data_IF_730512216564
#
_entry.id   IF_730512216564
#
_cell.length_a   1.000
_cell.length_b   1.000
_cell.length_c   1.000
_cell.angle_alpha   90.00
_cell.angle_beta   90.00
_cell.angle_gamma   90.00
#
_symmetry.space_group_name_H-M   'P 1'
#
loop_
_entity.id
_entity.type
_entity.pdbx_description
1 polymer ?
#
# COMPACT_ATOMS: atom_id res chain seq x y z
N UNK A 1 -4.46 5.45 -31.70
CA UNK A 1 -4.77 7.21 -31.14
C UNK A 1 -5.98 7.18 -30.49
N UNK A 2 -7.34 6.74 -31.42
CA UNK A 2 -8.74 7.09 -31.20
C UNK A 2 -9.00 5.99 -30.24
N UNK A 3 -8.44 4.81 -30.01
CA UNK A 3 -9.46 3.65 -29.44
C UNK A 3 -9.04 4.12 -27.55
N UNK A 4 -7.63 4.52 -27.85
CA UNK A 4 -7.42 5.23 -26.33
C UNK A 4 -7.58 6.47 -26.24
N UNK A 5 -7.71 7.49 -26.91
CA UNK A 5 -9.00 8.19 -26.46
C UNK A 5 -10.46 8.92 -26.20
N UNK A 6 -10.52 7.73 -26.96
CA UNK A 6 -12.38 7.48 -26.69
C UNK A 6 -12.55 6.74 -25.29
N UNK A 7 -11.47 5.84 -24.51
CA UNK A 7 -11.40 4.85 -23.25
C UNK A 7 -11.30 5.25 -22.48
N UNK A 8 -10.10 7.01 -22.57
CA UNK A 8 -9.66 7.81 -21.31
C UNK A 8 -11.20 8.70 -21.08
N UNK A 9 -11.18 9.27 -22.40
CA UNK A 9 -12.78 10.20 -22.11
C UNK A 9 -14.02 9.33 -20.97
N UNK A 10 -13.84 7.89 -21.55
CA UNK A 10 -15.16 6.87 -21.24
C UNK A 10 -15.04 7.04 -19.79
N UNK A 11 -13.64 6.30 -19.38
CA UNK A 11 -13.28 6.27 -18.07
C UNK A 11 -12.82 7.67 -16.84
N UNK A 12 -12.60 8.54 -17.69
CA UNK A 12 -13.24 10.04 -16.85
C UNK A 12 -14.57 10.06 -16.94
N UNK A 13 -15.31 10.09 -17.08
CA UNK A 13 -16.73 9.91 -17.44
C UNK A 13 -17.35 9.14 -16.46
N UNK A 14 -17.50 8.05 -16.38
CA UNK A 14 -17.66 6.79 -15.72
C UNK A 14 -16.79 7.47 -13.84
N UNK A 15 -16.34 7.42 -14.00
CA UNK A 15 -15.11 7.93 -12.72
C UNK A 15 -15.91 9.21 -12.15
N UNK A 16 -15.94 10.42 -13.04
CA UNK A 16 -16.91 11.05 -12.29
C UNK A 16 -18.34 11.10 -11.41
N UNK A 17 -19.31 10.10 -12.79
CA UNK A 17 -20.32 9.83 -12.43
C UNK A 17 -20.12 9.16 -11.01
N UNK A 18 -19.43 8.24 -10.42
CA UNK A 18 -19.00 6.90 -9.72
C UNK A 18 -19.19 8.29 -8.31
N UNK A 19 -17.96 9.28 -8.38
CA UNK A 19 -17.88 10.09 -7.38
C UNK A 19 -18.61 10.79 -7.01
N UNK A 20 -19.13 11.70 -8.07
CA UNK A 20 -20.93 12.35 -7.32
C UNK A 20 -21.88 11.46 -6.69
N UNK A 21 -21.87 10.09 -7.44
CA UNK A 21 -23.09 9.41 -6.54
C UNK A 21 -22.32 8.86 -5.03
N UNK A 22 -20.99 8.48 -4.80
CA UNK A 22 -20.55 8.39 -3.28
C UNK A 22 -20.35 9.43 -2.68
N UNK A 23 -20.54 10.80 -3.34
CA UNK A 23 -20.58 11.68 -2.51
C UNK A 23 -21.94 12.24 -1.94
N UNK A 24 -23.01 11.76 -2.99
CA UNK A 24 -24.45 12.08 -2.22
C UNK A 24 -24.53 10.97 -1.44
N UNK A 25 -24.82 9.92 -1.68
CA UNK A 25 -24.55 8.41 -0.49
C UNK A 25 -24.07 8.89 0.80
N UNK A 26 -22.96 9.47 0.94
CA UNK A 26 -22.13 9.40 2.02
C UNK A 26 -23.08 10.64 2.74
N UNK A 27 -23.53 11.99 1.54
CA UNK A 27 -23.92 13.17 2.18
C UNK A 27 -25.57 12.65 3.04
N UNK A 28 -26.23 11.70 2.58
CA UNK A 28 -27.66 11.05 2.79
C UNK A 28 -27.52 10.54 3.96
N UNK A 29 -26.11 9.56 3.91
CA UNK A 29 -26.26 8.55 5.28
C UNK A 29 -25.66 9.68 6.30
N UNK A 30 -24.71 10.79 5.90
CA UNK A 30 -24.24 11.38 7.23
C UNK A 30 -25.66 12.20 8.03
N UNK A 31 -26.63 12.60 6.66
CA UNK A 31 -27.58 13.46 7.50
C UNK A 31 -28.85 12.40 8.28
N UNK A 32 -28.88 11.48 8.23
CA UNK A 32 -29.22 10.28 9.17
C UNK A 32 -28.89 9.68 10.19
N UNK A 33 -27.41 10.20 10.74
CA UNK A 33 -26.88 9.89 11.57
C UNK A 33 -27.07 10.65 12.97
N UNK A 34 -27.19 9.79 13.98
CA UNK A 34 -27.09 10.27 15.62
C UNK A 34 -26.37 11.73 15.87
N UNK A 35 -26.94 12.08 16.74
CA UNK A 35 -26.12 13.94 17.06
C UNK A 35 -24.46 13.18 18.05
N UNK A 36 -25.11 11.82 18.77
CA UNK A 36 -23.31 11.30 19.20
C UNK A 36 -22.94 11.19 18.72
N UNK A 37 -22.54 10.74 17.60
CA UNK A 37 -21.87 10.59 16.52
C UNK A 37 -21.05 11.96 15.86
N UNK A 38 -21.67 12.97 15.80
CA UNK A 38 -21.22 14.42 15.38
C UNK A 38 -20.59 14.80 16.78
N UNK A 39 -20.97 14.78 17.97
CA UNK A 39 -19.95 15.03 19.32
C UNK A 39 -18.47 14.33 19.33
N UNK A 40 -18.84 13.35 18.93
CA UNK A 40 -17.79 12.25 18.95
C UNK A 40 -17.06 12.30 18.12
N UNK A 41 -17.09 12.83 16.74
CA UNK A 41 -16.46 13.17 15.63
C UNK A 41 -16.15 14.66 15.39
N UNK A 42 -15.14 15.27 15.12
CA UNK A 42 -15.07 16.84 14.61
C UNK A 42 -15.66 17.07 13.01
N UNK A 43 -16.54 18.01 13.09
CA UNK A 43 -17.55 18.12 11.77
C UNK A 43 -16.37 18.52 10.84
N UNK A 44 -15.69 18.72 10.91
CA UNK A 44 -14.37 19.06 9.74
C UNK A 44 -13.51 17.32 9.26
N UNK A 45 -13.32 16.67 10.20
CA UNK A 45 -12.77 15.44 9.75
C UNK A 45 -14.05 14.67 8.78
N UNK A 46 -15.08 14.47 8.86
CA UNK A 46 -16.07 14.41 7.62
C UNK A 46 -16.14 15.08 6.48
N UNK A 47 -16.47 16.41 6.29
CA UNK A 47 -15.87 17.15 4.94
C UNK A 47 -14.52 16.72 4.47
N UNK A 48 -13.42 16.97 5.25
CA UNK A 48 -12.42 15.88 4.71
C UNK A 48 -12.60 14.74 4.41
N UNK A 49 -13.08 13.68 5.17
CA UNK A 49 -13.50 12.30 4.39
C UNK A 49 -14.19 12.43 3.08
N UNK A 50 -15.38 13.16 3.10
CA UNK A 50 -16.42 13.27 1.94
C UNK A 50 -15.54 13.94 0.80
N UNK A 51 -14.50 14.77 0.85
CA UNK A 51 -14.03 15.48 -0.39
C UNK A 51 -12.51 14.53 -0.65
N UNK A 52 -11.76 14.98 0.12
CA UNK A 52 -10.46 14.08 0.26
C UNK A 52 -10.26 12.27 -0.14
N UNK A 53 -11.23 11.49 0.28
CA UNK A 53 -11.32 10.31 0.53
C UNK A 53 -11.99 9.84 -1.27
N UNK A 54 -13.20 10.71 -1.19
CA UNK A 54 -13.49 10.52 -3.02
C UNK A 54 -12.71 11.06 -3.96
N UNK A 55 -11.77 11.77 -4.11
CA UNK A 55 -10.83 12.44 -4.56
C UNK A 55 -9.78 11.14 -5.03
N UNK A 56 -9.51 10.80 -3.83
CA UNK A 56 -8.08 9.58 -3.75
C UNK A 56 -8.63 8.04 -4.43
N UNK A 57 -9.92 7.98 -4.30
CA UNK A 57 -10.48 6.82 -4.53
C UNK A 57 -11.38 6.92 -6.68
N UNK A 58 -11.09 8.56 -6.40
CA UNK A 58 -11.12 8.65 -7.74
C UNK A 58 -9.80 8.61 -8.56
N UNK A 59 -8.99 8.79 -8.45
CA UNK A 59 -8.04 8.93 -8.99
C UNK A 59 -7.30 7.24 -8.90
N UNK A 60 -7.14 6.36 -7.66
CA UNK A 60 -7.24 5.13 -7.86
C UNK A 60 -8.04 4.15 -8.98
N UNK A 61 -9.08 4.29 -8.93
CA UNK A 61 -10.27 3.78 -9.90
C UNK A 61 -9.50 4.33 -11.06
N UNK A 62 -9.67 5.42 -11.29
CA UNK A 62 -9.07 5.80 -12.66
C UNK A 62 -7.51 4.72 -13.15
N UNK A 63 -6.64 4.95 -12.38
CA UNK A 63 -5.38 4.20 -12.32
C UNK A 63 -5.44 2.79 -12.62
N UNK A 64 -6.65 1.85 -11.67
CA UNK A 64 -6.78 0.62 -11.70
C UNK A 64 -7.62 0.33 -13.06
N UNK A 65 -8.35 0.99 -13.67
CA UNK A 65 -8.79 0.56 -14.79
C UNK A 65 -8.04 0.46 -15.75
N UNK A 66 -7.40 2.29 -15.98
CA UNK A 66 -6.30 2.17 -16.97
C UNK A 66 -4.90 1.27 -17.19
N UNK A 67 -4.82 0.90 -15.79
CA UNK A 67 -3.55 -0.18 -15.97
C UNK A 67 -3.88 -1.90 -16.03
N UNK A 68 -4.94 -2.18 -15.73
CA UNK A 68 -5.84 -3.46 -15.64
C UNK A 68 -6.20 -3.31 -17.25
N UNK A 69 -6.59 -2.77 -17.87
CA UNK A 69 -7.02 -2.62 -19.34
C UNK A 69 -6.28 -3.04 -20.20
N UNK A 70 -5.38 -2.13 -19.61
CA UNK A 70 -3.56 -1.93 -20.41
C UNK A 70 -3.06 -3.61 -20.46
N UNK A 71 -2.78 -3.82 -18.85
CA UNK A 71 -2.16 -5.07 -19.05
C UNK A 71 -2.80 -6.19 -19.67
N UNK A 72 -4.35 -6.23 -19.55
CA UNK A 72 -5.26 -7.21 -20.05
C UNK A 72 -5.20 -7.08 -20.98
N UNK A 73 -4.94 -6.23 -21.71
CA UNK A 73 -5.10 -5.96 -23.32
C UNK A 73 -3.47 -6.61 -23.78
N UNK A 74 -2.35 -6.29 -23.13
CA UNK A 74 -1.43 -7.11 -23.68
C UNK A 74 -0.77 -7.92 -23.41
N UNK A 75 -1.18 -8.63 -22.04
CA UNK A 75 -1.27 -9.82 -21.87
C UNK A 75 -1.98 -10.94 -22.78
N UNK A 76 -3.06 -10.44 -23.29
CA UNK A 76 -4.11 -11.05 -24.38
C UNK A 76 -3.22 -11.27 -25.66
N UNK A 77 -2.83 -9.90 -26.34
CA UNK A 77 -1.96 -9.92 -27.23
C UNK A 77 -0.27 -10.58 -27.22
N UNK A 78 -0.35 -10.88 -26.57
CA UNK A 78 1.21 -11.27 -26.04
C UNK A 78 1.33 -13.12 -26.15
N UNK A 79 -0.39 -13.40 -25.65
CA UNK A 79 -0.88 -14.50 -25.32
C UNK A 79 -1.36 -14.86 -27.09
N UNK A 80 -1.68 -14.36 -27.81
CA UNK A 80 -2.18 -14.46 -28.96
C UNK A 80 -1.37 -14.93 -29.89
N UNK A 81 -0.51 -13.69 -29.68
CA UNK A 81 1.10 -14.16 -30.70
C UNK A 81 1.63 -14.79 -30.58
N UNK A 82 2.10 -15.44 -29.16
CA UNK A 82 3.25 -16.75 -29.00
C UNK A 82 2.42 -17.97 -29.40
N UNK A 83 1.17 -17.83 -29.51
CA UNK A 83 0.07 -19.14 -30.20
C UNK A 83 0.04 -19.39 -31.16
N UNK A 84 0.28 -17.87 -32.03
CA UNK A 84 0.05 -17.83 -33.35
C UNK A 84 1.88 -18.72 -33.96
N UNK A 85 2.55 -18.11 -33.44
CA UNK A 85 4.49 -18.33 -34.02
C UNK A 85 4.64 -19.70 -33.72
N UNK A 86 4.29 -20.18 -32.50
CA UNK A 86 4.50 -21.72 -32.24
C UNK A 86 4.59 -22.48 -30.58
N UNK A 87 3.23 -22.95 -30.53
CA UNK A 87 2.88 -23.76 -29.25
C UNK A 87 3.62 -24.16 -28.48
N UNK A 88 4.64 -25.09 -29.54
CA UNK A 88 5.39 -25.96 -28.03
C UNK A 88 6.74 -24.78 -27.75
N UNK A 89 7.58 -23.68 -28.63
CA UNK A 89 8.22 -22.94 -27.78
C UNK A 89 7.54 -22.30 -26.58
N UNK A 90 6.10 -21.74 -26.49
CA UNK A 90 5.38 -21.10 -25.67
C UNK A 90 4.92 -22.14 -24.93
N UNK A 91 4.93 -23.19 -24.74
CA UNK A 91 4.60 -24.55 -23.50
C UNK A 91 5.74 -24.06 -23.22
N UNK A 92 7.08 -24.37 -23.31
CA UNK A 92 8.25 -24.64 -22.48
C UNK A 92 8.19 -23.23 -22.06
N UNK A 93 8.19 -21.82 -22.45
CA UNK A 93 8.17 -20.50 -21.69
C UNK A 93 7.23 -20.27 -20.91
N UNK A 94 5.91 -20.85 -20.73
CA UNK A 94 4.98 -20.86 -19.88
C UNK A 94 5.80 -21.54 -18.70
N UNK A 95 6.02 -22.29 -18.44
CA UNK A 95 6.63 -23.61 -17.52
C UNK A 95 7.77 -22.84 -16.65
N UNK A 96 9.04 -22.66 -17.52
CA UNK A 96 10.21 -22.05 -17.11
C UNK A 96 10.36 -20.75 -16.57
N UNK A 97 9.22 -19.77 -16.88
CA UNK A 97 8.97 -18.68 -16.46
C UNK A 97 8.29 -18.39 -15.04
N UNK A 98 6.97 -19.06 -14.39
CA UNK A 98 6.48 -19.43 -13.40
C UNK A 98 7.23 -20.30 -12.56
N UNK A 99 8.15 -21.29 -12.73
CA UNK A 99 9.40 -21.77 -12.33
C UNK A 99 10.42 -20.94 -11.53
N UNK A 100 11.00 -20.17 -12.58
CA UNK A 100 12.25 -19.41 -12.32
C UNK A 100 11.83 -18.16 -11.14
N UNK A 101 10.42 -17.74 -11.54
CA UNK A 101 9.85 -16.60 -10.42
C UNK A 101 9.72 -17.24 -9.01
N UNK A 102 8.55 -18.69 -9.20
CA UNK A 102 8.55 -19.27 -8.03
C UNK A 102 9.82 -19.52 -7.28
N UNK A 103 11.11 -20.12 -7.80
CA UNK A 103 12.31 -19.99 -7.30
C UNK A 103 13.26 -18.71 -6.96
N UNK A 104 12.66 -17.84 -7.59
CA UNK A 104 13.52 -16.25 -6.71
C UNK A 104 12.24 -15.83 -6.08
N UNK A 105 11.15 -15.80 -5.92
CA UNK A 105 10.06 -15.82 -4.69
C UNK A 105 10.40 -16.92 -3.64
N UNK A 106 10.76 -17.66 -3.39
CA UNK A 106 11.35 -18.32 -2.30
C UNK A 106 12.38 -17.93 -1.81
N UNK A 107 13.53 -17.99 -2.32
CA UNK A 107 14.84 -17.22 -1.95
C UNK A 107 14.61 -16.09 -1.43
N UNK A 108 13.49 -15.06 -2.23
CA UNK A 108 13.43 -13.75 -1.66
C UNK A 108 12.87 -13.51 0.03
N UNK A 109 11.74 -14.88 -0.49
CA UNK A 109 10.75 -14.77 0.74
C UNK A 109 11.83 -15.35 2.30
N UNK A 110 12.72 -16.31 1.75
CA UNK A 110 13.72 -16.49 2.75
C UNK A 110 14.63 -15.25 3.03
N UNK A 111 15.55 -14.50 2.20
CA UNK A 111 16.38 -13.35 2.16
C UNK A 111 15.01 -12.47 3.01
N UNK A 112 14.08 -12.18 3.11
CA UNK A 112 13.37 -11.15 4.11
C UNK A 112 13.45 -11.79 5.28
N UNK A 113 12.80 -13.29 5.24
CA UNK A 113 12.34 -13.55 6.34
C UNK A 113 13.97 -13.61 7.41
N UNK A 114 15.24 -13.65 6.84
CA UNK A 114 16.50 -13.74 7.66
C UNK A 114 17.13 -12.02 8.02
N UNK A 115 16.34 -11.19 6.81
CA UNK A 115 16.85 -9.89 6.79
C UNK A 115 16.32 -8.83 8.21
N UNK A 116 14.63 -9.45 8.19
CA UNK A 116 14.07 -9.42 9.63
C UNK A 116 14.46 -9.62 11.02
N UNK A 117 15.46 -10.99 10.59
CA UNK A 117 15.86 -11.43 12.27
C UNK A 117 17.40 -11.18 12.81
N UNK A 118 17.62 -10.39 11.15
CA UNK A 118 19.10 -9.89 11.57
C UNK A 118 18.63 -7.73 12.22
N UNK A 119 17.61 -7.50 11.67
CA UNK A 119 17.31 -6.11 12.16
C UNK A 119 16.43 -6.52 13.49
N UNK A 120 16.12 -7.55 13.57
CA UNK A 120 15.48 -8.08 15.10
C UNK A 120 16.67 -7.89 16.22
N UNK A 121 17.69 -8.41 15.82
CA UNK A 121 19.19 -8.85 16.65
C UNK A 121 19.78 -7.35 16.77
N UNK A 122 19.84 -6.47 16.05
CA UNK A 122 20.37 -5.28 15.87
C UNK A 122 19.43 -4.52 17.11
N UNK A 123 18.48 -4.71 16.95
CA UNK A 123 17.13 -3.57 17.86
C UNK A 123 17.56 -4.25 19.21
N UNK A 124 17.38 -5.61 19.67
CA UNK A 124 18.23 -5.83 20.68
C UNK A 124 19.20 -5.48 21.21
N UNK A 125 20.53 -6.05 20.50
CA UNK A 125 22.15 -4.98 20.92
C UNK A 125 21.62 -3.73 21.51
N UNK A 126 20.67 -2.79 20.56
CA UNK A 126 20.95 -1.57 20.92
C UNK A 126 20.06 -1.20 21.92
N UNK A 127 18.72 -2.27 22.04
CA UNK A 127 18.29 -1.78 23.78
C UNK A 127 19.01 -2.52 24.75
N UNK A 128 20.00 -3.16 24.62
CA UNK A 128 21.05 -3.94 25.69
C UNK A 128 22.01 -2.36 26.06
N UNK A 129 22.39 -2.03 24.83
CA UNK A 129 23.08 -0.68 25.02
C UNK A 129 22.63 0.34 25.71
N UNK A 130 21.40 0.83 25.17
CA UNK A 130 20.87 1.51 25.68
C UNK A 130 20.34 1.96 27.08
N UNK A 131 20.21 0.92 27.25
CA UNK A 131 20.44 0.12 29.15
C UNK A 131 21.30 0.08 29.76
N UNK A 132 22.19 -0.55 28.93
CA UNK A 132 24.00 -0.31 29.68
C UNK A 132 24.45 1.17 29.90
N UNK A 133 24.09 1.97 29.01
CA UNK A 133 24.19 3.45 29.12
C UNK A 133 23.40 4.26 30.08
N UNK A 134 22.05 3.99 30.21
CA UNK A 134 21.39 4.84 30.89
C UNK A 134 21.92 3.90 32.52
N UNK A 135 22.37 2.79 33.11
CA UNK A 135 23.07 2.46 33.94
C UNK A 135 23.63 3.25 34.28
N UNK A 136 25.37 3.30 33.41
CA UNK A 136 25.86 4.22 34.21
C UNK A 136 25.82 5.54 34.27
N UNK A 137 25.04 6.14 33.82
CA UNK A 137 24.54 7.63 33.81
C UNK A 137 23.90 7.59 35.47
N UNK A 138 22.69 6.56 35.52
CA UNK A 138 22.16 6.11 37.15
C UNK A 138 22.89 5.91 37.97
N UNK A 139 24.31 5.48 37.93
CA UNK A 139 25.22 5.14 38.81
C UNK A 139 26.04 6.43 39.34
N UNK A 140 26.14 7.56 38.06
CA UNK A 140 27.22 8.47 37.82
C UNK A 140 26.58 9.30 38.78
N UNK A 141 24.97 9.83 38.53
CA UNK A 141 24.26 10.60 39.15
C UNK A 141 24.31 10.32 40.60
N UNK A 142 23.67 9.36 40.95
CA UNK A 142 24.03 8.55 42.59
C UNK A 142 25.49 8.99 43.10
N UNK A 143 26.07 8.69 42.35
CA UNK A 143 27.79 9.25 43.15
C UNK A 143 27.96 10.59 43.70
N UNK A 144 27.59 11.54 42.63
CA UNK A 144 27.08 12.44 42.43
C UNK A 144 26.61 13.14 43.99
N UNK A 145 25.23 12.99 44.32
CA UNK A 145 24.84 12.92 45.43
C UNK A 145 25.38 12.65 46.91
N UNK A 146 26.11 11.32 46.72
CA UNK A 146 26.89 11.33 47.92
C UNK A 146 27.87 12.28 48.04
N UNK A 147 28.59 12.68 47.48
CA UNK A 147 29.57 13.37 47.25
C UNK A 147 29.20 15.04 47.68
N UNK A 148 28.40 15.23 47.84
CA UNK A 148 26.85 16.42 47.57
C UNK A 148 26.30 16.64 49.25
N UNK A 149 26.20 15.76 49.65
CA UNK A 149 26.06 15.76 50.69
C UNK A 149 26.77 14.88 52.05
N UNK A 150 27.93 15.23 51.75
CA UNK A 150 29.26 15.93 52.83
C UNK A 150 29.57 17.40 53.05
#
# INVERSE_FOLDING_TARGET
GLLTFGYIALLARVGERVAGNMRKALFSALLRQEVAFFDATRTGQLVARLTADIQEFKSSFKLAISQGLRSGTQTAGCFVSLYLLSPKLTGLLLVALPALVCAGAFIGAFLRSLSRQAQEQVAKATVVADEALGNVRTVRAFAMEEQQAQ
#
